data_IF_706169450965
#
_entry.id   IF_706169450965
#
_cell.length_a   1.000
_cell.length_b   1.000
_cell.length_c   1.000
_cell.angle_alpha   90.00
_cell.angle_beta   90.00
_cell.angle_gamma   90.00
#
_symmetry.space_group_name_H-M   'P 1'
#
loop_
_entity.id
_entity.type
_entity.pdbx_description
1 polymer ?
#
# COMPACT_ATOMS: atom_id res chain seq x y z
N UNK A 1 1.94 -15.04 -4.83
CA UNK A 1 0.26 -15.38 -5.82
C UNK A 1 1.03 -16.74 -6.93
N UNK A 2 0.01 -17.29 -6.75
CA UNK A 2 0.50 -18.90 -7.56
C UNK A 2 0.94 -18.85 -8.86
N UNK A 3 2.03 -19.38 -9.32
CA UNK A 3 2.96 -18.84 -10.15
C UNK A 3 3.75 -17.86 -10.43
N UNK A 4 4.07 -17.78 -11.92
CA UNK A 4 4.98 -16.34 -12.27
C UNK A 4 4.25 -15.09 -12.53
N UNK A 5 4.12 -14.65 -11.54
CA UNK A 5 3.00 -13.16 -11.40
C UNK A 5 3.77 -12.07 -11.93
N UNK A 6 4.89 -11.71 -12.57
CA UNK A 6 6.17 -10.75 -12.79
C UNK A 6 6.34 -10.46 -11.39
N UNK A 7 7.77 -10.84 -11.54
CA UNK A 7 8.92 -10.37 -10.39
C UNK A 7 9.25 -8.74 -10.07
N UNK A 8 9.45 -8.30 -9.46
CA UNK A 8 10.82 -6.93 -9.23
C UNK A 8 11.53 -6.59 -10.84
N UNK A 9 11.98 -7.93 -11.24
CA UNK A 9 13.09 -7.81 -11.92
C UNK A 9 12.49 -6.70 -13.18
N UNK A 10 11.22 -6.86 -14.13
CA UNK A 10 11.08 -6.44 -14.73
C UNK A 10 9.32 -5.43 -14.51
N UNK A 11 9.15 -5.52 -13.07
CA UNK A 11 8.31 -4.54 -12.76
C UNK A 11 6.74 -5.57 -13.10
N UNK A 12 6.69 -6.73 -13.05
CA UNK A 12 5.48 -7.63 -13.74
C UNK A 12 5.24 -7.13 -14.72
N UNK A 13 6.25 -6.75 -15.67
CA UNK A 13 5.78 -7.15 -17.08
C UNK A 13 6.20 -8.35 -17.93
N UNK A 14 6.89 -9.31 -17.02
CA UNK A 14 7.67 -10.76 -17.19
C UNK A 14 6.80 -11.30 -16.78
N UNK A 15 5.03 -11.17 -16.32
CA UNK A 15 4.24 -12.26 -15.92
C UNK A 15 3.87 -13.29 -16.94
N UNK A 16 3.79 -14.61 -16.46
CA UNK A 16 3.27 -15.58 -18.11
C UNK A 16 2.11 -15.03 -17.93
N UNK A 17 1.56 -15.67 -19.20
CA UNK A 17 0.05 -15.59 -19.63
C UNK A 17 -0.89 -15.96 -18.80
N UNK A 18 -1.92 -14.84 -19.02
CA UNK A 18 -3.21 -14.88 -17.95
C UNK A 18 -3.32 -16.76 -17.87
N UNK A 19 -3.65 -17.45 -18.94
CA UNK A 19 -3.79 -18.79 -18.92
C UNK A 19 -3.17 -19.81 -18.68
N UNK A 20 -2.12 -19.32 -18.19
CA UNK A 20 -0.91 -20.05 -17.21
C UNK A 20 -0.70 -19.94 -15.80
N UNK A 21 -1.47 -18.69 -15.52
CA UNK A 21 -1.42 -18.33 -13.50
C UNK A 21 -2.87 -18.66 -13.14
N UNK A 22 -2.84 -18.63 -11.62
CA UNK A 22 -3.80 -19.04 -10.87
C UNK A 22 -3.79 -17.78 -9.75
N UNK A 23 -5.05 -17.61 -9.56
CA UNK A 23 -5.48 -16.69 -8.18
C UNK A 23 -6.52 -17.26 -7.46
N UNK A 24 -6.46 -16.83 -5.83
CA UNK A 24 -7.44 -17.18 -4.87
C UNK A 24 -7.47 -15.73 -4.35
N UNK A 25 -8.73 -16.03 -3.61
CA UNK A 25 -8.71 -14.86 -2.32
C UNK A 25 -7.49 -15.29 -0.99
N UNK A 26 -6.85 -14.46 -0.92
CA UNK A 26 -6.26 -14.42 0.21
C UNK A 26 -6.95 -14.19 1.26
N UNK A 27 -6.56 -15.03 2.12
CA UNK A 27 -6.88 -15.46 3.70
C UNK A 27 -7.86 -14.16 4.32
N UNK A 28 -7.11 -13.09 4.14
CA UNK A 28 -7.07 -11.73 4.65
C UNK A 28 -7.80 -10.93 3.79
N UNK A 29 -8.67 -11.43 2.62
CA UNK A 29 -9.20 -10.33 1.91
C UNK A 29 -10.78 -10.48 2.74
N UNK A 30 -11.50 -11.67 3.29
CA UNK A 30 -12.63 -11.78 4.48
C UNK A 30 -12.49 -11.07 5.63
N UNK A 31 -11.04 -10.94 6.15
CA UNK A 31 -10.81 -9.97 7.11
C UNK A 31 -11.06 -8.75 6.64
N UNK A 32 -10.30 -8.07 6.12
CA UNK A 32 -10.52 -6.98 5.48
C UNK A 32 -12.05 -6.47 4.67
N UNK A 33 -12.80 -7.45 4.39
CA UNK A 33 -13.86 -7.56 3.93
C UNK A 33 -14.89 -8.14 4.75
N UNK A 34 -15.69 -8.32 5.85
CA UNK A 34 -16.37 -9.01 6.31
C UNK A 34 -17.55 -9.21 5.83
N UNK A 35 -17.79 -10.70 5.86
CA UNK A 35 -19.17 -10.81 4.81
C UNK A 35 -20.25 -10.31 5.15
N UNK A 36 -20.31 -10.56 6.67
CA UNK A 36 -21.02 -9.74 7.58
C UNK A 36 -22.11 -8.02 6.92
N UNK A 37 -20.81 -7.20 5.75
CA UNK A 37 -21.04 -6.42 5.44
C UNK A 37 -22.35 -6.47 3.85
N UNK A 38 -21.71 -7.54 3.67
CA UNK A 38 -22.08 -7.72 2.02
C UNK A 38 -23.66 -7.29 1.87
N UNK A 39 -24.57 -7.63 3.03
CA UNK A 39 -25.93 -7.36 2.59
C UNK A 39 -26.59 -6.20 3.06
N UNK A 40 -25.27 -5.54 3.47
CA UNK A 40 -25.34 -3.67 4.10
C UNK A 40 -25.18 -3.12 2.72
N UNK A 41 -24.45 -3.47 1.28
CA UNK A 41 -23.51 -2.69 0.66
C UNK A 41 -24.85 -2.52 -0.33
N UNK A 42 -24.68 -1.46 -1.24
CA UNK A 42 -25.95 -0.78 -2.48
C UNK A 42 -25.16 -1.48 -3.16
N UNK A 43 -25.77 -2.31 -4.26
CA UNK A 43 -25.25 -3.59 -5.21
C UNK A 43 -25.48 -2.30 -6.32
N UNK A 44 -24.62 -2.29 -7.57
CA UNK A 44 -25.17 -1.90 -8.73
C UNK A 44 -26.02 -2.81 -9.90
N UNK A 45 -26.98 -2.03 -10.59
CA UNK A 45 -27.69 -3.13 -11.80
C UNK A 45 -27.18 -2.52 -13.27
N UNK A 46 -26.91 -3.50 -14.04
CA UNK A 46 -26.60 -3.63 -15.45
C UNK A 46 -27.47 -4.28 -16.22
N UNK A 47 -27.85 -4.16 -17.17
CA UNK A 47 -29.04 -4.16 -17.98
C UNK A 47 -30.18 -5.33 -16.85
N UNK A 48 -30.25 -4.91 -15.96
CA UNK A 48 -31.76 -5.77 -14.90
C UNK A 48 -30.61 -6.80 -14.41
N UNK A 49 -29.52 -7.16 -14.34
CA UNK A 49 -29.05 -7.85 -13.46
C UNK A 49 -28.30 -7.15 -12.25
N UNK A 50 -28.40 -7.65 -10.98
CA UNK A 50 -27.72 -7.24 -10.02
C UNK A 50 -26.27 -7.57 -10.02
N UNK A 51 -24.86 -6.28 -9.90
CA UNK A 51 -23.48 -6.80 -9.87
C UNK A 51 -22.92 -6.42 -8.80
N UNK A 52 -21.75 -5.90 -9.08
CA UNK A 52 -20.94 -5.71 -7.84
C UNK A 52 -21.26 -4.22 -7.12
N UNK A 53 -21.33 -4.33 -5.51
CA UNK A 53 -21.01 -3.14 -4.73
C UNK A 53 -20.83 -2.05 -5.59
N UNK A 54 -21.55 -0.50 -5.20
CA UNK A 54 -20.83 0.52 -5.66
C UNK A 54 -19.61 1.13 -5.20
N UNK A 55 -19.45 0.57 -4.36
CA UNK A 55 -17.99 0.26 -3.52
C UNK A 55 -18.24 -0.44 -2.22
N UNK A 56 -16.94 -1.28 -1.46
CA UNK A 56 -16.91 -2.33 -0.74
C UNK A 56 -16.17 -1.16 0.31
N UNK A 57 -16.61 -1.19 1.70
CA UNK A 57 -16.03 -0.10 2.58
C UNK A 57 -14.81 -0.89 3.60
N UNK A 58 -13.74 -1.56 3.35
CA UNK A 58 -12.97 -2.41 4.13
C UNK A 58 -12.42 -1.70 5.28
N UNK A 59 -12.32 -2.49 6.45
CA UNK A 59 -11.69 -2.74 8.13
C UNK A 59 -10.86 -1.57 8.33
N UNK A 60 -10.48 -1.34 7.30
CA UNK A 60 -8.87 0.04 6.89
C UNK A 60 -9.04 0.68 5.74
N UNK A 61 -8.72 1.80 5.56
CA UNK A 61 -8.34 2.63 4.44
C UNK A 61 -7.62 1.88 3.29
N UNK A 62 -8.41 0.61 2.68
CA UNK A 62 -7.08 0.02 1.67
C UNK A 62 -6.46 0.97 0.61
N UNK A 63 -7.00 2.09 0.35
CA UNK A 63 -6.69 3.10 -0.61
C UNK A 63 -5.24 3.74 -0.31
N UNK A 64 -5.08 3.70 1.30
CA UNK A 64 -3.44 4.16 1.65
C UNK A 64 -2.51 2.40 1.88
N UNK A 65 -3.36 1.64 2.18
CA UNK A 65 -2.33 0.77 2.42
C UNK A 65 -1.92 -0.09 1.06
N UNK A 66 -2.63 -0.19 -0.05
CA UNK A 66 -1.85 -0.55 -1.21
C UNK A 66 -1.43 0.57 -2.19
N UNK A 67 -1.86 2.05 -1.66
CA UNK A 67 -1.64 2.95 -2.46
C UNK A 67 -2.61 3.06 -3.59
N UNK A 68 -2.35 3.95 -4.56
CA UNK A 68 -3.19 3.70 -6.49
C UNK A 68 -2.26 4.41 -7.28
N UNK A 69 -2.22 4.36 -8.20
CA UNK A 69 -1.37 5.39 -9.58
C UNK A 69 -2.69 5.02 -11.01
N UNK A 70 -2.43 6.27 -11.15
CA UNK A 70 -4.10 6.21 -11.94
C UNK A 70 -3.74 7.35 -13.10
N UNK A 71 -4.05 7.21 -14.15
CA UNK A 71 -4.57 8.29 -15.36
C UNK A 71 -5.85 8.78 -15.95
N UNK A 72 -6.04 9.48 -16.22
CA UNK A 72 -7.62 9.27 -17.18
C UNK A 72 -7.74 10.62 -17.57
N UNK A 73 -8.88 11.32 -18.28
CA UNK A 73 -9.31 12.59 -18.93
C UNK A 73 -9.53 13.56 -18.06
N UNK A 74 -8.48 14.37 -17.72
CA UNK A 74 -8.36 16.16 -16.91
C UNK A 74 -7.96 15.87 -15.60
N UNK A 75 -7.53 14.05 -15.12
CA UNK A 75 -7.12 13.85 -13.85
C UNK A 75 -5.66 12.75 -13.92
N UNK A 76 -5.03 13.08 -12.96
CA UNK A 76 -4.14 11.67 -12.37
C UNK A 76 -3.80 12.06 -11.33
N UNK A 77 -3.91 10.80 -10.56
CA UNK A 77 -4.04 10.04 -9.05
C UNK A 77 -2.65 9.10 -8.83
N UNK A 78 -1.46 9.61 -7.93
CA UNK A 78 -0.37 8.92 -7.25
C UNK A 78 -0.42 8.93 -5.76
N UNK A 79 -0.76 7.86 -5.43
CA UNK A 79 -1.36 7.80 -3.80
C UNK A 79 -0.01 6.59 -3.38
N UNK A 80 1.19 6.90 -2.56
CA UNK A 80 2.03 6.27 -2.12
C UNK A 80 1.43 4.97 -1.51
N UNK A 81 1.46 3.94 -1.11
CA UNK A 81 1.34 2.90 -0.41
C UNK A 81 1.52 3.26 1.47
N UNK A 82 1.26 2.78 2.41
CA UNK A 82 1.67 3.11 3.92
C UNK A 82 1.56 2.22 4.54
N UNK A 83 2.24 1.99 5.59
CA UNK A 83 2.58 0.76 6.66
C UNK A 83 0.84 0.51 7.35
N UNK A 84 0.30 -0.43 6.81
CA UNK A 84 -1.13 -0.74 7.51
C UNK A 84 -0.82 -0.92 9.09
N UNK A 85 0.33 -1.17 9.89
CA UNK A 85 0.51 -0.70 11.24
C UNK A 85 -0.19 0.57 11.77
N UNK A 86 0.41 1.42 11.20
CA UNK A 86 0.40 3.29 10.77
C UNK A 86 -0.96 3.21 10.86
N UNK A 87 -1.39 3.03 9.25
CA UNK A 87 -2.88 3.11 9.26
C UNK A 87 -4.07 2.48 10.08
N UNK A 88 -3.46 1.17 10.95
CA UNK A 88 -4.18 0.88 12.46
C UNK A 88 -4.14 1.69 13.28
N UNK A 89 -3.04 2.09 13.98
CA UNK A 89 -2.57 3.22 14.61
C UNK A 89 -3.70 4.39 14.73
N UNK A 90 -3.62 4.79 13.35
CA UNK A 90 -4.25 6.24 13.38
C UNK A 90 -5.65 5.59 13.60
N UNK A 91 -6.37 4.61 12.54
CA UNK A 91 -8.22 4.43 12.93
C UNK A 91 -8.31 3.93 14.57
N UNK A 92 -7.10 3.23 15.30
CA UNK A 92 -7.20 3.18 16.80
C UNK A 92 -7.47 4.37 17.84
N UNK A 93 -6.47 5.08 17.19
CA UNK A 93 -6.63 6.98 18.10
C UNK A 93 -7.52 7.52 17.72
N UNK A 94 -8.33 7.44 16.15
CA UNK A 94 -9.43 8.19 16.12
C UNK A 94 -10.86 7.38 16.50
N UNK A 95 -10.71 6.26 17.40
CA UNK A 95 -11.71 5.31 17.67
C UNK A 95 -11.62 6.09 19.58
N UNK A 96 -10.68 5.92 19.60
CA UNK A 96 -10.14 6.36 21.17
C UNK A 96 -10.58 7.68 21.38
N UNK A 97 -11.30 8.27 20.54
CA UNK A 97 -11.47 10.25 20.97
C UNK A 97 -10.31 11.00 19.99
N UNK A 98 -9.18 10.77 19.85
CA UNK A 98 -8.30 11.11 18.77
C UNK A 98 -8.47 11.99 17.79
N UNK A 99 -8.33 13.64 17.83
CA UNK A 99 -8.83 14.12 16.90
C UNK A 99 -10.18 15.01 16.59
N UNK A 100 -10.65 14.55 17.65
CA UNK A 100 -12.26 15.52 17.81
C UNK A 100 -12.29 15.90 18.97
N UNK A 101 -12.54 17.33 19.05
CA UNK A 101 -12.71 18.48 19.58
C UNK A 101 -14.60 17.96 20.63
N UNK A 102 -14.27 17.50 21.58
CA UNK A 102 -15.37 17.28 22.45
C UNK A 102 -15.35 18.91 23.22
N UNK A 103 -16.61 19.42 23.57
CA UNK A 103 -16.12 21.03 24.74
C UNK A 103 -16.04 20.47 25.98
N UNK A 104 -15.14 19.18 26.50
CA UNK A 104 -14.35 18.50 27.63
C UNK A 104 -12.94 18.34 27.24
N UNK A 105 -12.18 19.75 27.00
CA UNK A 105 -10.76 19.62 26.82
C UNK A 105 -9.54 19.37 26.92
N UNK A 106 -9.47 18.03 28.26
CA UNK A 106 -8.25 17.48 28.87
C UNK A 106 -7.54 16.14 28.69
N UNK A 107 -7.93 15.51 27.11
CA UNK A 107 -7.59 13.95 27.02
C UNK A 107 -7.44 14.46 25.29
N UNK A 108 -6.69 15.28 25.09
CA UNK A 108 -6.39 14.95 23.26
C UNK A 108 -5.17 14.40 22.80
N UNK A 109 -5.86 13.03 22.34
CA UNK A 109 -4.62 12.22 21.90
C UNK A 109 -4.12 12.30 20.66
N UNK A 110 -2.87 12.83 20.80
CA UNK A 110 -2.24 13.16 19.33
C UNK A 110 -2.60 11.99 18.45
N UNK A 111 -2.55 12.25 17.05
CA UNK A 111 -2.51 11.01 15.92
C UNK A 111 -1.67 10.98 15.46
N UNK A 112 -1.69 9.32 15.23
CA UNK A 112 0.05 9.19 14.88
C UNK A 112 0.42 9.34 13.31
N UNK A 113 1.55 10.01 12.94
CA UNK A 113 1.43 9.90 11.34
C UNK A 113 1.42 8.87 10.73
N UNK A 114 1.38 8.89 9.29
CA UNK A 114 1.32 7.92 8.05
C UNK A 114 2.26 7.81 7.71
N UNK A 115 3.24 7.21 7.29
CA UNK A 115 4.23 6.98 6.54
C UNK A 115 4.41 6.59 5.19
N UNK A 116 4.48 6.67 4.32
CA UNK A 116 4.48 5.77 3.01
C UNK A 116 5.75 4.51 3.58
N UNK A 117 5.29 3.37 2.91
CA UNK A 117 5.94 2.28 3.24
C UNK A 117 5.89 1.12 2.05
N UNK A 118 6.78 0.23 1.73
CA UNK A 118 6.72 -0.97 0.96
C UNK A 118 6.80 -1.88 1.58
N UNK A 119 6.04 -2.88 1.32
CA UNK A 119 6.80 -4.39 1.79
C UNK A 119 7.77 -4.72 1.25
N UNK A 120 8.84 -5.00 2.40
CA UNK A 120 9.74 -5.66 1.64
C UNK A 120 11.06 -4.79 1.43
N UNK A 121 10.83 -3.58 1.25
CA UNK A 121 11.68 -2.64 0.57
C UNK A 121 12.93 -2.22 1.82
N UNK A 122 14.02 -2.69 1.64
CA UNK A 122 14.99 -2.45 2.86
C UNK A 122 15.79 -1.34 2.44
N UNK A 123 15.52 -0.08 2.08
CA UNK A 123 16.02 0.49 1.52
C UNK A 123 15.18 1.99 2.75
N UNK A 124 15.92 3.30 2.67
CA UNK A 124 15.41 4.06 3.41
C UNK A 124 13.96 5.03 2.79
N UNK A 125 12.92 5.40 3.73
CA UNK A 125 11.93 6.44 2.98
C UNK A 125 12.24 7.86 4.27
N UNK A 126 12.79 8.81 3.22
CA UNK A 126 12.90 9.83 3.92
C UNK A 126 11.88 11.15 3.79
N UNK A 127 11.45 11.96 4.54
CA UNK A 127 10.59 13.15 3.80
C UNK A 127 11.47 14.19 3.69
N UNK A 128 10.88 14.87 2.22
CA UNK A 128 11.32 16.29 2.05
C UNK A 128 11.52 17.32 2.61
N UNK A 129 12.47 18.37 2.37
CA UNK A 129 12.97 19.08 3.23
C UNK A 129 11.74 19.97 2.51
N UNK A 130 11.45 19.99 1.20
CA UNK A 130 9.68 20.99 0.97
C UNK A 130 8.66 20.07 0.98
N UNK A 131 8.72 19.26 2.00
CA UNK A 131 7.29 18.74 2.68
C UNK A 131 6.41 17.88 1.12
N UNK A 132 7.32 18.13 -0.14
CA UNK A 132 6.54 17.57 -1.56
C UNK A 132 6.12 16.34 -1.47
N UNK A 133 6.44 15.37 -0.39
CA UNK A 133 6.33 14.06 -0.44
C UNK A 133 7.67 13.54 0.44
N UNK A 134 8.65 12.51 -0.40
CA UNK A 134 9.34 11.80 0.22
C UNK A 134 10.73 11.31 -0.59
N UNK A 135 11.91 10.80 -0.46
CA UNK A 135 12.46 10.40 -1.25
C UNK A 135 13.18 8.88 -0.65
N UNK A 136 13.05 7.92 -2.13
CA UNK A 136 13.30 6.39 -1.57
C UNK A 136 14.82 6.34 -1.64
N UNK A 137 15.78 5.76 -0.93
CA UNK A 137 17.37 5.25 -1.03
C UNK A 137 17.47 4.19 -0.78
N UNK A 138 18.14 3.74 -2.17
CA UNK A 138 18.32 2.23 -1.91
C UNK A 138 19.47 2.09 -1.18
N UNK A 139 20.09 1.37 -0.99
CA UNK A 139 21.24 0.52 -0.33
C UNK A 139 22.56 0.47 -1.35
N UNK A 140 23.90 1.06 -1.33
CA UNK A 140 25.34 0.67 -1.53
C UNK A 140 26.22 0.54 -0.35
N UNK A 141 26.97 -0.15 -0.82
CA UNK A 141 28.05 -0.09 0.61
C UNK A 141 29.57 -0.40 -0.16
N UNK A 142 30.25 0.19 0.60
CA UNK A 142 31.64 -0.15 0.47
C UNK A 142 32.22 -1.56 0.66
N UNK A 143 32.55 -2.38 -0.40
CA UNK A 143 32.84 -3.66 0.29
C UNK A 143 34.86 -4.03 -0.37
N UNK A 144 34.93 -3.19 -1.04
CA UNK A 144 36.82 -2.84 -0.87
C UNK A 144 37.05 -1.74 -1.51
N UNK A 145 38.64 -1.37 -1.66
CA UNK A 145 39.39 -0.19 -2.04
C UNK A 145 38.18 -0.41 -3.43
N UNK A 146 37.89 -1.14 -4.57
CA UNK A 146 37.85 -1.05 -5.90
C UNK A 146 36.06 -1.47 -5.95
N UNK A 147 35.51 -1.64 -5.20
CA UNK A 147 34.71 -2.49 -5.09
C UNK A 147 33.05 -1.73 -4.45
N UNK A 148 32.10 -1.78 -4.69
CA UNK A 148 30.87 -1.35 -4.19
C UNK A 148 29.47 -2.53 -4.66
N UNK A 149 28.91 -3.03 -3.54
CA UNK A 149 27.63 -3.74 -3.42
C UNK A 149 26.65 -3.08 -3.23
N UNK A 150 25.69 -3.02 -4.47
CA UNK A 150 24.12 -2.34 -4.31
C UNK A 150 23.46 -3.47 -3.70
N UNK A 151 22.50 -3.41 -2.80
CA UNK A 151 21.52 -4.65 -2.17
C UNK A 151 20.33 -4.37 -2.03
N UNK A 152 19.90 -2.87 -2.44
CA UNK A 152 18.96 -2.06 -2.60
C UNK A 152 18.58 -1.19 -3.59
N UNK A 153 17.47 -1.46 -4.56
CA UNK A 153 17.07 -0.41 -5.51
C UNK A 153 16.00 0.83 -4.79
N UNK A 154 15.64 1.81 -4.76
CA UNK A 154 14.66 2.61 -4.99
C UNK A 154 13.59 2.13 -5.68
N UNK A 155 12.25 2.80 -4.49
CA UNK A 155 10.92 2.56 -5.16
C UNK A 155 11.02 2.70 -6.71
N UNK A 156 10.60 2.05 -7.23
CA UNK A 156 9.35 2.01 -8.81
C UNK A 156 11.30 2.01 -9.68
N UNK A 157 12.58 1.75 -9.56
CA UNK A 157 13.34 1.44 -9.95
C UNK A 157 13.64 -0.14 -10.47
N UNK A 158 13.42 -0.69 -11.31
CA UNK A 158 13.40 -2.36 -11.63
C UNK A 158 14.91 -2.66 -12.60
N UNK A 159 15.17 -3.98 -11.90
CA UNK A 159 16.26 -4.69 -11.77
C UNK A 159 16.69 -4.23 -13.35
N UNK A 160 15.96 -4.70 -14.38
CA UNK A 160 16.63 -4.46 -15.59
C UNK A 160 16.72 -3.08 -16.34
N UNK A 161 16.34 -2.56 -15.96
CA UNK A 161 16.04 -0.76 -16.11
C UNK A 161 17.37 -0.26 -15.16
N UNK A 162 17.47 -0.74 -14.23
CA UNK A 162 18.93 -0.57 -13.49
C UNK A 162 20.43 -1.25 -14.17
N UNK A 163 20.05 -2.16 -14.89
CA UNK A 163 21.38 -3.18 -15.29
C UNK A 163 21.98 -2.14 -16.38
N UNK A 164 20.61 -1.73 -17.27
CA UNK A 164 20.94 -0.72 -18.48
C UNK A 164 21.51 0.29 -18.17
N UNK A 165 20.94 0.98 -16.97
CA UNK A 165 21.89 2.23 -16.15
C UNK A 165 23.78 2.04 -16.17
N UNK A 166 23.98 0.93 -15.72
CA UNK A 166 25.23 0.46 -14.95
C UNK A 166 26.23 -0.19 -16.45
N UNK A 167 25.43 -0.67 -17.64
CA UNK A 167 25.84 -0.52 -18.74
C UNK A 167 26.24 0.37 -19.36
N UNK A 168 25.50 1.31 -19.32
CA UNK A 168 26.27 2.92 -19.70
C UNK A 168 27.12 3.27 -18.52
N UNK A 169 26.78 2.92 -17.83
CA UNK A 169 28.40 3.63 -17.01
C UNK A 169 29.13 2.93 -17.30
N UNK A 170 29.49 1.39 -17.16
CA UNK A 170 30.83 1.01 -17.80
C UNK A 170 31.16 1.66 -18.85
N UNK A 171 30.57 1.22 -20.45
CA UNK A 171 30.57 2.35 -21.68
C UNK A 171 31.15 3.12 -21.32
N UNK A 172 30.91 4.39 -20.49
CA UNK A 172 31.36 5.68 -20.86
C UNK A 172 32.50 5.62 -19.48
N UNK A 173 33.36 4.64 -18.99
CA UNK A 173 34.35 4.13 -18.40
C UNK A 173 34.16 4.51 -16.56
N UNK A 174 32.61 4.89 -16.57
CA UNK A 174 32.52 5.03 -14.80
C UNK A 174 33.29 3.67 -14.13
N UNK A 175 32.44 3.13 -14.61
CA UNK A 175 33.29 1.33 -14.07
C UNK A 175 33.86 0.11 -15.00
N UNK A 176 34.54 -0.04 -14.11
CA UNK A 176 35.24 -1.34 -14.86
C UNK A 176 34.44 -2.53 -15.23
N UNK A 177 33.63 -3.16 -13.80
CA UNK A 177 32.48 -4.30 -14.39
C UNK A 177 31.54 -4.39 -13.43
N UNK A 178 30.60 -5.35 -13.58
CA UNK A 178 30.05 -5.30 -12.23
C UNK A 178 29.33 -7.14 -12.53
N UNK A 179 28.62 -7.25 -11.34
CA UNK A 179 28.26 -9.05 -11.54
C UNK A 179 27.39 -8.50 -10.67
N UNK A 180 26.27 -9.76 -11.06
CA UNK A 180 25.36 -10.18 -10.66
C UNK A 180 24.45 -10.92 -10.32
N UNK A 181 24.29 -10.94 -8.93
CA UNK A 181 23.99 -12.27 -8.10
C UNK A 181 21.88 -12.27 -7.41
N UNK A 182 21.06 -11.62 -8.36
CA UNK A 182 19.79 -11.60 -7.92
C UNK A 182 18.78 -12.76 -7.49
N UNK A 183 17.90 -12.67 -6.91
CA UNK A 183 17.12 -13.74 -6.59
C UNK A 183 15.88 -13.00 -7.06
N UNK A 184 14.49 -13.77 -7.35
CA UNK A 184 13.58 -13.20 -7.72
C UNK A 184 12.98 -11.89 -6.96
N UNK A 185 13.09 -11.92 -5.77
CA UNK A 185 12.73 -10.98 -4.24
C UNK A 185 14.11 -9.87 -3.86
N UNK A 186 15.26 -10.36 -4.35
CA UNK A 186 16.19 -9.61 -3.90
C UNK A 186 17.05 -9.44 -5.07
N UNK A 187 17.88 -7.82 -4.48
CA UNK A 187 18.68 -7.15 -5.81
C UNK A 187 19.98 -7.40 -5.12
N UNK A 188 21.53 -7.33 -6.08
CA UNK A 188 22.93 -7.82 -5.19
C UNK A 188 23.47 -7.10 -7.01
N UNK A 189 24.03 -6.38 -6.76
CA UNK A 189 25.04 -5.99 -8.38
C UNK A 189 26.33 -5.59 -6.96
N UNK A 190 27.59 -6.27 -7.66
CA UNK A 190 29.17 -6.39 -7.22
C UNK A 190 29.79 -5.54 -8.22
N UNK A 191 29.64 -4.18 -8.21
CA UNK A 191 30.06 -3.16 -9.24
C UNK A 191 32.02 -3.03 -8.57
N UNK A 192 32.98 -3.37 -9.78
CA UNK A 192 34.05 -2.58 -9.65
C UNK A 192 34.37 -1.43 -10.62
N UNK A 193 35.36 -0.72 -9.78
CA UNK A 193 35.87 0.54 -10.19
C UNK A 193 36.92 0.56 -10.26
N UNK A 194 38.11 1.68 -10.20
CA UNK A 194 39.13 2.16 -9.61
C UNK A 194 39.00 3.32 -8.30
N UNK A 195 39.91 3.03 -7.60
CA UNK A 195 39.85 3.24 -6.28
C UNK A 195 39.86 4.94 -6.09
N UNK A 196 40.52 5.50 -6.71
CA UNK A 196 40.48 7.16 -6.56
C UNK A 196 39.11 7.68 -7.54
N UNK A 197 38.11 6.93 -8.32
CA UNK A 197 37.23 6.47 -8.42
C UNK A 197 35.89 7.02 -7.69
N UNK A 198 35.85 5.48 -6.93
CA UNK A 198 35.15 5.41 -5.81
C UNK A 198 35.65 6.55 -4.56
N UNK A 199 36.69 6.70 -4.33
CA UNK A 199 36.56 7.65 -3.59
C UNK A 199 36.26 8.99 -3.35
N UNK A 200 36.58 9.33 -4.93
CA UNK A 200 35.42 10.66 -5.53
C UNK A 200 34.17 10.45 -4.98
N UNK A 201 33.34 9.32 -5.58
CA UNK A 201 32.18 9.01 -5.42
C UNK A 201 31.51 9.29 -4.21
N UNK A 202 32.09 8.29 -3.30
CA UNK A 202 31.82 8.27 -1.91
C UNK A 202 32.16 9.88 -1.33
N UNK A 203 32.73 10.24 -1.87
CA UNK A 203 33.01 11.81 -1.47
C UNK A 203 32.51 13.08 -1.73
N UNK A 204 31.53 12.78 -2.98
CA UNK A 204 30.24 13.53 -3.77
C UNK A 204 29.67 14.12 -2.40
N UNK A 205 29.30 15.04 -1.62
CA UNK A 205 28.22 15.53 -1.14
C UNK A 205 26.69 15.39 -1.51
N UNK A 206 26.34 15.62 -0.53
CA UNK A 206 24.79 14.99 -0.53
C UNK A 206 24.09 14.00 -0.47
N UNK A 207 25.03 12.48 -0.78
CA UNK A 207 24.38 11.18 -0.27
C UNK A 207 25.53 10.18 -0.36
N UNK A 208 26.62 10.53 -1.04
CA UNK A 208 27.35 9.41 -1.04
C UNK A 208 27.47 8.47 -2.29
N UNK A 209 27.86 7.40 -2.29
CA UNK A 209 27.66 6.07 -2.76
C UNK A 209 25.81 5.81 -3.49
N UNK A 210 25.03 6.50 -2.39
CA UNK A 210 23.00 6.21 -3.22
C UNK A 210 23.08 7.42 -4.23
N UNK A 211 23.75 8.47 -3.83
CA UNK A 211 23.66 9.68 -5.01
C UNK A 211 24.60 9.32 -6.16
N UNK A 212 25.85 8.89 -6.02
CA UNK A 212 27.06 8.52 -6.76
C UNK A 212 26.28 7.54 -8.16
N UNK A 213 25.43 6.35 -7.17
CA UNK A 213 24.90 5.19 -8.28
C UNK A 213 23.65 5.58 -8.74
N UNK A 214 22.75 6.86 -8.72
CA UNK A 214 21.41 6.90 -9.17
C UNK A 214 20.49 6.44 -8.38
N UNK A 215 21.05 5.72 -7.08
CA UNK A 215 20.10 5.25 -5.88
C UNK A 215 19.05 5.86 -5.06
N UNK A 216 18.36 6.60 -5.98
CA UNK A 216 17.47 7.68 -5.30
C UNK A 216 16.63 8.29 -6.08
N UNK A 217 15.22 8.01 -5.93
CA UNK A 217 14.23 8.15 -6.35
C UNK A 217 13.21 9.55 -5.52
N UNK A 218 12.15 10.17 -5.98
CA UNK A 218 11.38 11.02 -6.01
C UNK A 218 9.86 10.16 -5.19
N UNK A 219 8.98 10.70 -4.25
CA UNK A 219 7.27 9.74 -4.28
C UNK A 219 7.46 10.58 -3.86
N UNK A 220 6.72 11.88 -4.66
CA UNK A 220 5.57 12.59 -4.17
C UNK A 220 4.07 12.16 -3.66
N UNK A 221 3.68 13.10 -3.04
CA UNK A 221 2.17 13.14 -2.70
C UNK A 221 1.52 14.02 -2.98
N UNK A 222 2.00 15.20 -4.01
CA UNK A 222 1.28 16.39 -4.16
C UNK A 222 0.19 16.31 -4.92
N UNK A 223 -0.17 14.81 -5.62
CA UNK A 223 -0.98 14.74 -6.38
C UNK A 223 -1.98 13.79 -6.76
N UNK A 224 -2.94 13.53 -4.88
CA UNK A 224 -3.72 12.29 -4.45
C UNK A 224 -5.09 12.78 -4.85
N UNK A 225 -5.20 12.27 -6.31
CA UNK A 225 -6.94 12.55 -6.45
C UNK A 225 -7.40 10.96 -6.15
N UNK A 226 -8.91 11.61 -5.52
CA UNK A 226 -9.54 10.06 -5.37
C UNK A 226 -11.19 10.30 -5.23
N UNK A 227 -12.32 9.28 -5.51
CA UNK A 227 -13.35 9.44 -5.33
C UNK A 227 -13.70 9.62 -4.09
N UNK A 228 -14.52 10.26 -3.55
CA UNK A 228 -15.53 10.70 -2.45
C UNK A 228 -16.26 9.73 -2.10
N UNK A 229 -17.62 9.67 -1.00
CA UNK A 229 -18.49 9.48 -0.89
C UNK A 229 -19.95 9.10 -2.02
N UNK A 230 -19.38 10.59 -2.39
CA UNK A 230 -20.60 11.32 -3.12
C UNK A 230 -19.93 10.71 -5.10
N UNK A 231 -19.25 10.21 -4.80
CA UNK A 231 -18.58 10.17 -6.57
C UNK A 231 -17.92 11.00 -7.19
N UNK A 232 -17.52 11.82 -6.25
CA UNK A 232 -16.81 13.72 -6.80
C UNK A 232 -15.79 13.11 -6.63
N UNK A 233 -14.66 13.97 -8.05
CA UNK A 233 -13.61 13.48 -7.77
C UNK A 233 -12.40 14.48 -6.87
N UNK A 234 -12.20 14.49 -5.45
CA UNK A 234 -11.05 15.15 -4.81
C UNK A 234 -9.68 15.08 -4.91
N UNK A 235 -9.46 16.46 -4.80
CA UNK A 235 -7.58 16.15 -4.32
C UNK A 235 -7.64 16.06 -2.61
N UNK A 236 -6.50 15.37 -2.28
CA UNK A 236 -6.30 15.05 -0.66
C UNK A 236 -5.14 15.49 -0.82
N UNK A 237 -4.77 16.71 0.79
CA UNK A 237 -3.36 17.29 0.59
C UNK A 237 -2.34 15.98 1.38
N UNK A 238 -3.26 14.75 2.11
CA UNK A 238 -2.53 13.66 3.24
C UNK A 238 -3.03 12.85 3.38
N UNK A 239 -2.13 11.85 3.74
CA UNK A 239 -2.84 10.48 3.94
C UNK A 239 -3.99 10.32 5.09
N UNK A 240 -3.71 11.35 5.94
CA UNK A 240 -4.72 11.34 6.91
C UNK A 240 -5.84 12.15 6.86
N UNK A 241 -6.11 13.15 6.03
CA UNK A 241 -7.14 13.41 5.42
C UNK A 241 -8.20 12.42 4.28
N UNK A 242 -7.43 11.16 3.87
CA UNK A 242 -7.99 10.23 3.15
C UNK A 242 -8.23 9.39 4.13
N UNK A 243 -7.69 8.92 5.41
CA UNK A 243 -7.82 8.56 6.19
C UNK A 243 -9.35 8.63 7.55
N UNK A 244 -9.54 10.08 7.24
CA UNK A 244 -10.56 10.66 8.03
C UNK A 244 -11.74 11.03 7.11
N UNK A 245 -11.93 10.87 6.23
CA UNK A 245 -12.67 10.86 4.91
C UNK A 245 -13.25 9.15 5.02
N UNK A 246 -12.66 8.10 5.13
CA UNK A 246 -12.65 6.69 5.29
C UNK A 246 -13.20 6.36 6.64
N UNK A 247 -13.26 6.90 7.66
CA UNK A 247 -13.25 6.82 8.91
C UNK A 247 -14.49 6.69 9.51
N UNK A 248 -15.76 7.86 9.42
CA UNK A 248 -17.02 8.25 9.33
C UNK A 248 -18.10 6.73 8.20
N UNK A 249 -17.69 6.97 7.17
CA UNK A 249 -18.43 5.62 6.58
C UNK A 249 -17.67 4.32 6.95
N UNK A 250 -17.32 3.87 7.62
CA UNK A 250 -16.93 2.76 8.62
C UNK A 250 -17.55 2.70 9.42
N UNK A 251 -17.63 4.01 10.27
CA UNK A 251 -18.03 3.82 11.14
C UNK A 251 -19.53 3.68 11.21
N UNK A 252 -20.36 4.17 10.54
CA UNK A 252 -21.83 4.25 9.68
C UNK A 252 -22.35 3.12 9.61
N UNK A 253 -21.39 2.27 8.64
CA UNK A 253 -21.64 0.65 8.25
C UNK A 253 -21.14 0.11 9.76
N UNK A 254 -20.39 -0.06 10.75
CA UNK A 254 -20.39 -0.80 11.92
C UNK A 254 -21.55 -0.69 12.91
N UNK A 255 -22.64 0.40 12.57
CA UNK A 255 -23.78 0.82 13.32
C UNK A 255 -25.01 0.03 12.41
N UNK A 256 -24.94 -0.01 10.84
CA UNK A 256 -25.51 -0.79 10.25
C UNK A 256 -25.63 -2.19 10.50
N UNK A 257 -24.79 -3.12 10.77
CA UNK A 257 -24.19 -4.02 10.80
C UNK A 257 -24.79 -4.73 12.38
N UNK A 258 -24.62 -3.96 13.31
CA UNK A 258 -24.94 -4.36 14.55
C UNK A 258 -26.26 -4.28 14.52
N UNK A 259 -27.11 -3.85 14.01
CA UNK A 259 -28.53 -3.19 14.24
C UNK A 259 -28.71 -4.72 13.05
N UNK A 260 -28.59 -5.28 11.95
CA UNK A 260 -28.62 -6.04 11.23
C UNK A 260 -28.27 -7.37 11.72
N UNK A 261 -27.49 -7.75 12.15
CA UNK A 261 -26.75 -9.09 13.70
C UNK A 261 -28.35 -8.77 14.55
N UNK A 262 -28.42 -7.89 15.19
CA UNK A 262 -29.45 -7.77 16.00
C UNK A 262 -30.95 -8.77 15.67
N UNK A 263 -31.39 -8.48 14.65
CA UNK A 263 -32.68 -8.61 13.51
C UNK A 263 -32.15 -9.63 12.92
N UNK A 264 -31.30 -10.14 13.00
CA UNK A 264 -30.77 -11.69 12.34
C UNK A 264 -31.22 -12.85 13.45
N UNK A 265 -30.47 -12.62 14.60
CA UNK A 265 -30.42 -13.16 15.77
C UNK A 265 -31.77 -13.02 16.62
N UNK A 266 -32.73 -12.24 16.41
CA UNK A 266 -33.77 -12.03 16.82
C UNK A 266 -34.87 -13.07 16.09
N UNK A 267 -34.37 -12.89 14.32
CA UNK A 267 -35.45 -13.42 14.27
C UNK A 267 -35.35 -15.36 14.56
N UNK A 268 -34.41 -15.59 14.00
CA UNK A 268 -33.29 -16.61 14.59
C UNK A 268 -33.72 -17.74 15.74
N UNK A 269 -33.53 -16.47 16.81
CA UNK A 269 -34.58 -16.99 18.63
C UNK A 269 -35.58 -16.56 18.12
N UNK A 270 -36.35 -16.60 17.74
CA UNK A 270 -38.11 -16.70 17.44
C UNK A 270 -38.53 -17.80 17.04
N UNK A 271 -37.59 -17.91 15.43
CA UNK A 271 -37.80 -19.27 14.87
C UNK A 271 -37.28 -20.59 15.18
N UNK A 272 -36.53 -20.75 16.19
CA UNK A 272 -36.20 -21.77 17.14
C UNK A 272 -36.77 -22.16 18.17
N UNK A 273 -37.47 -21.22 18.71
CA UNK A 273 -38.55 -21.13 19.56
C UNK A 273 -40.09 -21.59 19.47
N UNK A 274 -40.61 -21.21 18.22
CA UNK A 274 -41.62 -21.49 18.00
C UNK A 274 -41.14 -22.97 17.03
N UNK A 275 -40.22 -23.49 16.80
CA UNK A 275 -39.93 -25.21 16.44
C UNK A 275 -40.17 -25.81 17.74
N UNK A 276 -39.08 -25.18 18.71
CA UNK A 276 -38.99 -25.87 20.55
C UNK A 276 -40.63 -26.02 21.15
N UNK A 277 -41.23 -25.09 20.78
CA UNK A 277 -42.57 -25.00 21.38
C UNK A 277 -43.43 -26.23 20.24
N UNK A 278 -43.46 -25.67 19.17
CA UNK A 278 -44.22 -27.08 18.28
C UNK A 278 -43.65 -28.77 18.59
N UNK A 279 -42.47 -28.87 18.51
CA UNK A 279 -42.28 -29.93 19.11
C UNK A 279 -42.65 -30.47 19.96
N UNK A 280 -42.50 -29.75 21.40
CA UNK A 280 -43.37 -30.19 22.35
C UNK A 280 -44.76 -30.19 22.95
N UNK A 281 -45.20 -29.74 22.10
CA UNK A 281 -47.19 -29.93 21.56
C UNK A 281 -46.87 -31.29 20.93
N UNK A 282 -45.96 -31.39 20.09
CA UNK A 282 -46.24 -32.75 19.55
C UNK A 282 -46.11 -33.57 19.75
N UNK A 283 -45.18 -34.24 20.76
CA UNK A 283 -44.59 -34.85 22.05
C UNK A 283 -45.34 -35.07 22.83
N UNK A 284 -46.23 -34.50 23.59
CA UNK A 284 -46.96 -34.70 24.26
C UNK A 284 -48.46 -35.46 24.14
#
# INVERSE_FOLDING_TARGET
PPGKSGPRLSGGKDAASPRYIFTRLSPLARLLFPEADDALLTRGEDDGQTIEPIRYVPVIPLLLVNGCQGIGTGWSTRIPPHDPRDVLAYVRAKLDGGGGGGDDDDDVVDLPPMRPWVRGFKGDILPREDKSGYVTSGRAERASKTSVRITELPVGLWTDAYKSHLLRMRDRGEIRSFAEDHTTSSVSFAVSLKAAQLDRMEKSGGGGLTAAFKLRSNLLTTNMHAFDSDGRIRKFESAEEIADHHFPLRLALYGERKSHLERDMEYSSTLLKNKADFIQAVTR
#
